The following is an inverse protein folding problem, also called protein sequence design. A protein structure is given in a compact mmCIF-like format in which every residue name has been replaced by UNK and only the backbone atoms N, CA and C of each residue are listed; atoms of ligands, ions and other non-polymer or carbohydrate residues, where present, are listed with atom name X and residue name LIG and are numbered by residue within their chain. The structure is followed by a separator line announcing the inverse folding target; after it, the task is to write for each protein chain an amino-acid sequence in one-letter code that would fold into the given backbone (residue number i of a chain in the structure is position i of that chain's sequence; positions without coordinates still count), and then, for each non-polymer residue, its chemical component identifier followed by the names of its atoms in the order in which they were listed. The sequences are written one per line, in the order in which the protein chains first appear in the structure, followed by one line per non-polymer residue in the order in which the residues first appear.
data_IF_240834463226
#
_entry.id   IF_240834463226
#
_cell.length_a   1.000
_cell.length_b   1.000
_cell.length_c   1.000
_cell.angle_alpha   90.00
_cell.angle_beta   90.00
_cell.angle_gamma   90.00
#
_symmetry.space_group_name_H-M   'P 1'
#
loop_
_entity.id
_entity.type
_entity.pdbx_description
1 polymer ?
#
# COMPACT_ATOMS: atom_id res chain seq x y z
N UNK A 1 14.62 11.83 19.89
CA UNK A 1 15.57 13.13 19.68
C UNK A 1 14.79 14.00 18.36
N UNK A 2 13.83 14.86 18.94
CA UNK A 2 14.01 16.09 17.77
C UNK A 2 14.32 17.23 18.77
N UNK A 3 14.79 17.98 17.86
CA UNK A 3 15.64 19.46 18.47
C UNK A 3 16.17 19.07 19.59
N UNK A 4 17.13 17.86 20.33
CA UNK A 4 18.05 17.34 21.47
C UNK A 4 16.54 17.53 22.12
N UNK A 5 15.87 16.91 22.07
CA UNK A 5 14.61 16.01 23.26
C UNK A 5 14.23 15.01 22.76
N UNK A 6 13.99 13.94 23.74
CA UNK A 6 13.49 12.60 23.52
C UNK A 6 11.73 12.89 23.47
N UNK A 7 11.04 12.70 22.59
CA UNK A 7 9.59 13.18 21.95
C UNK A 7 9.09 11.54 21.71
N UNK A 8 8.14 11.18 22.83
CA UNK A 8 7.10 10.01 22.63
C UNK A 8 6.09 10.53 21.77
N UNK A 9 5.75 9.69 20.81
CA UNK A 9 4.74 9.20 19.59
C UNK A 9 3.93 8.29 19.70
N UNK A 10 2.55 8.45 19.56
CA UNK A 10 1.87 6.92 19.46
C UNK A 10 0.92 7.19 18.16
N UNK A 11 1.05 5.99 17.74
CA UNK A 11 0.34 6.32 15.66
C UNK A 11 -0.24 5.12 15.81
N UNK A 12 -1.51 4.49 16.11
CA UNK A 12 -2.68 4.15 15.52
C UNK A 12 -2.16 3.41 14.11
N UNK A 13 -1.77 2.04 14.15
CA UNK A 13 -1.14 1.61 12.66
C UNK A 13 -2.38 1.00 12.00
N UNK A 14 -3.04 1.44 10.93
CA UNK A 14 -4.21 0.46 10.52
C UNK A 14 -4.19 0.61 8.50
N UNK A 15 -4.80 -0.31 7.94
CA UNK A 15 -4.55 -0.22 6.50
C UNK A 15 -5.09 1.32 6.20
N UNK A 16 -4.27 1.91 4.87
CA UNK A 16 -4.61 2.80 4.31
C UNK A 16 -5.98 3.52 3.77
N UNK A 17 -6.46 2.21 3.09
CA UNK A 17 -7.83 2.49 2.08
C UNK A 17 -7.07 2.90 0.86
N UNK A 18 -6.03 2.48 0.27
CA UNK A 18 -5.30 3.33 -0.73
C UNK A 18 -6.71 3.91 -1.85
N UNK A 19 -6.20 4.53 -2.98
CA UNK A 19 -7.02 5.63 -3.95
C UNK A 19 -7.49 4.63 -4.70
N UNK A 20 -5.96 4.17 -5.15
CA UNK A 20 -5.47 2.85 -6.45
C UNK A 20 -4.82 1.66 -5.46
N UNK A 21 -5.59 1.21 -5.23
CA UNK A 21 -5.36 -0.07 -4.07
C UNK A 21 -4.46 -1.59 -4.97
N UNK A 22 -3.23 -1.58 -4.69
CA UNK A 22 -2.69 -2.56 -5.62
C UNK A 22 -3.35 -4.07 -4.59
N UNK A 23 -3.65 -4.48 -3.85
CA UNK A 23 -3.83 -5.15 -3.26
C UNK A 23 -5.31 -6.16 -3.91
N UNK A 24 -6.12 -5.12 -4.30
CA UNK A 24 -7.22 -5.48 -5.01
C UNK A 24 -7.05 -5.46 -6.27
N UNK A 25 -6.30 -4.93 -6.86
CA UNK A 25 -5.79 -5.14 -8.15
C UNK A 25 -5.27 -6.49 -8.71
N UNK A 26 -4.38 -7.22 -7.50
CA UNK A 26 -3.56 -8.20 -7.96
C UNK A 26 -3.84 -9.24 -7.30
N UNK A 27 -5.16 -9.67 -6.94
CA UNK A 27 -6.00 -10.11 -6.17
C UNK A 27 -6.58 -11.28 -7.35
N UNK A 28 -5.51 -12.31 -7.73
CA UNK A 28 -6.67 -13.40 -8.96
C UNK A 28 -7.54 -14.24 -8.13
N UNK A 29 -8.13 -13.75 -7.30
CA UNK A 29 -9.69 -14.71 -6.91
C UNK A 29 -10.69 -13.36 -6.72
N UNK A 30 -10.55 -12.33 -7.34
CA UNK A 30 -11.10 -10.80 -7.28
C UNK A 30 -11.77 -11.00 -5.75
N UNK A 31 -11.43 -11.29 -4.02
CA UNK A 31 -11.71 -11.19 -3.09
C UNK A 31 -11.64 -10.20 -2.44
N UNK A 32 -10.43 -9.37 -2.90
CA UNK A 32 -10.39 -8.40 -2.46
C UNK A 32 -10.98 -7.18 -3.63
N UNK A 33 -11.66 -6.38 -2.79
CA UNK A 33 -12.61 -5.17 -2.96
C UNK A 33 -12.28 -3.77 -2.44
N UNK A 34 -12.77 -2.80 -3.69
CA UNK A 34 -12.69 -1.23 -3.12
C UNK A 34 -14.69 -0.95 -3.23
N UNK A 35 -14.95 -0.41 -2.06
CA UNK A 35 -16.25 0.15 -1.87
C UNK A 35 -16.27 1.57 -2.44
N UNK A 36 -17.21 2.20 -3.11
CA UNK A 36 -17.53 3.37 -3.75
C UNK A 36 -17.17 4.21 -2.47
N UNK A 37 -17.74 4.24 -1.11
CA UNK A 37 -17.23 5.05 -0.14
C UNK A 37 -16.53 4.89 0.39
N UNK A 38 -15.13 4.46 -0.28
CA UNK A 38 -13.95 4.29 0.26
C UNK A 38 -13.16 2.90 0.91
N UNK A 39 -13.49 2.08 1.60
CA UNK A 39 -13.55 1.08 1.93
C UNK A 39 -13.11 0.19 1.32
N UNK A 40 -11.43 -0.02 1.54
CA UNK A 40 -10.49 -1.66 0.55
C UNK A 40 -10.87 -2.57 1.99
N UNK A 41 -11.22 -3.44 1.20
CA UNK A 41 -11.33 -4.77 2.28
C UNK A 41 -11.31 -6.28 1.75
N UNK A 42 -11.06 -7.67 2.18
CA UNK A 42 -10.84 -8.87 1.61
C UNK A 42 -12.27 -9.42 1.93
N UNK A 43 -12.71 -10.09 1.21
CA UNK A 43 -13.93 -11.22 1.75
C UNK A 43 -13.52 -12.42 2.22
N UNK A 44 -13.62 -12.77 3.56
CA UNK A 44 -12.63 -13.55 4.12
C UNK A 44 -13.22 -14.74 4.00
N UNK A 45 -15.03 -15.40 3.13
CA UNK A 45 -15.25 -16.54 3.24
C UNK A 45 -15.48 -16.60 1.69
N UNK A 46 -14.54 -15.93 0.66
CA UNK A 46 -13.69 -15.95 -0.52
C UNK A 46 -12.67 -16.29 -0.65
N UNK A 47 -11.72 -15.81 0.46
CA UNK A 47 -10.14 -15.55 0.45
C UNK A 47 -9.79 -16.88 0.33
N UNK A 48 -8.75 -17.58 -0.35
CA UNK A 48 -7.77 -19.17 -0.70
C UNK A 48 -6.26 -18.55 -0.01
N UNK A 49 -5.91 -17.23 0.21
CA UNK A 49 -5.09 -16.89 1.52
C UNK A 49 -3.36 -16.68 0.37
N UNK A 50 -3.74 -16.49 -0.77
CA UNK A 50 -2.52 -16.48 -1.89
C UNK A 50 -1.42 -15.23 -1.71
N UNK A 51 -1.83 -14.61 -0.52
CA UNK A 51 -0.87 -13.58 0.00
C UNK A 51 0.09 -12.64 -1.19
N UNK A 52 -0.65 -12.76 -2.50
CA UNK A 52 -0.43 -11.58 -3.27
C UNK A 52 -0.94 -10.10 -2.75
N UNK A 53 -1.84 -9.85 -2.44
CA UNK A 53 -1.78 -8.68 -1.51
C UNK A 53 -1.20 -7.79 -0.29
N UNK A 54 -0.45 -8.78 0.48
CA UNK A 54 0.57 -8.88 1.07
C UNK A 54 2.13 -8.04 0.51
N UNK A 55 2.22 -8.71 -0.49
CA UNK A 55 3.44 -8.37 -1.38
C UNK A 55 3.66 -7.35 -2.10
N UNK A 56 2.61 -6.92 -2.35
CA UNK A 56 2.19 -5.74 -2.86
C UNK A 56 1.80 -4.45 -2.27
N UNK A 57 1.24 -5.04 -0.99
CA UNK A 57 0.76 -3.39 0.20
C UNK A 57 1.83 -2.61 0.50
N UNK A 58 2.48 -1.73 0.22
CA UNK A 58 3.71 -0.71 0.62
C UNK A 58 3.83 -0.52 2.40
N UNK A 59 2.69 -0.77 2.66
CA UNK A 59 2.79 -0.85 4.48
C UNK A 59 3.05 -2.15 5.27
N UNK A 60 2.43 -4.06 4.06
CA UNK A 60 3.08 -4.74 4.57
C UNK A 60 1.23 -5.16 5.75
N UNK A 61 0.57 -4.45 5.57
CA UNK A 61 -0.86 -4.38 6.08
C UNK A 61 -1.97 -5.96 6.29
N UNK A 62 -1.60 -6.07 4.94
CA UNK A 62 -2.41 -7.79 4.96
C UNK A 62 -1.63 -8.73 5.36
N UNK A 63 -2.00 -9.40 6.62
CA UNK A 63 -1.76 -10.75 7.03
C UNK A 63 -2.87 -11.75 6.87
N UNK A 64 -2.26 -12.68 7.06
CA UNK A 64 -2.92 -14.59 6.76
C UNK A 64 -2.92 -14.85 8.02
N UNK A 65 -4.06 -15.75 8.13
CA UNK A 65 -4.45 -16.43 8.87
C UNK A 65 -4.81 -17.83 8.68
N UNK A 66 -3.62 -19.17 9.26
CA UNK A 66 -3.81 -20.26 8.63
C UNK A 66 -4.90 -20.65 9.21
N UNK A 67 -5.33 -22.15 8.60
CA UNK A 67 -6.67 -23.22 9.46
C UNK A 67 -7.88 -22.89 9.45
N UNK A 68 -8.22 -21.86 8.65
CA UNK A 68 -9.10 -21.02 8.49
C UNK A 68 -9.94 -20.57 7.20
N UNK A 69 -11.32 -20.44 6.47
CA UNK A 69 -11.52 -20.16 5.08
C UNK A 69 -11.54 -21.44 4.23
N UNK A 70 -12.58 -21.04 3.27
CA UNK A 70 -13.04 -22.21 2.71
C UNK A 70 -11.77 -23.33 1.88
N UNK A 71 -10.99 -23.29 1.97
CA UNK A 71 -9.91 -23.92 1.51
C UNK A 71 -10.08 -25.15 2.38
N UNK A 72 -10.00 -24.84 3.77
CA UNK A 72 -10.26 -26.09 4.50
C UNK A 72 -11.28 -27.41 4.46
N UNK A 73 -12.68 -26.49 3.71
CA UNK A 73 -13.55 -27.45 3.08
C UNK A 73 -13.26 -28.05 1.75
N UNK A 74 -12.18 -27.57 0.90
CA UNK A 74 -11.73 -28.69 -0.46
C UNK A 74 -10.99 -29.43 -0.11
N UNK A 75 -10.48 -30.29 -1.54
CA UNK A 75 -9.74 -31.48 -0.97
C UNK A 75 -8.24 -31.23 -0.82
N UNK A 76 -8.02 -32.01 -0.02
CA UNK A 76 -6.37 -32.14 0.64
C UNK A 76 -5.32 -31.65 -0.28
N UNK A 77 -5.21 -31.62 -1.23
CA UNK A 77 -4.37 -30.59 -2.28
C UNK A 77 -4.24 -29.79 -1.77
N UNK A 78 -2.67 -28.97 -1.53
CA UNK A 78 -2.51 -27.21 -0.59
C UNK A 78 -3.26 -26.08 -2.38
N UNK A 79 -4.54 -26.37 -1.92
CA UNK A 79 -5.18 -25.08 -2.62
C UNK A 79 -5.80 -23.96 -1.46
N UNK A 80 -4.47 -23.08 -1.27
CA UNK A 80 -4.92 -22.21 -1.01
C UNK A 80 -4.05 -22.19 0.88
N UNK A 81 -3.80 -20.95 1.33
CA UNK A 81 -2.78 -21.03 2.65
C UNK A 81 -3.34 -20.46 3.81
N UNK A 82 -5.04 -20.08 4.22
CA UNK A 82 -5.31 -19.18 4.72
C UNK A 82 -6.17 -18.34 4.68
N UNK A 83 -6.78 -17.37 4.92
CA UNK A 83 -7.60 -15.99 4.80
C UNK A 83 -7.04 -14.76 5.09
N UNK A 84 -6.88 -14.06 4.16
CA UNK A 84 -5.85 -12.72 4.56
C UNK A 84 -6.88 -12.02 4.71
N UNK A 85 -6.41 -11.25 6.20
CA UNK A 85 -7.20 -10.44 6.73
C UNK A 85 -6.35 -8.98 7.13
N UNK A 86 -7.25 -8.00 7.19
CA UNK A 86 -6.84 -6.40 7.09
C UNK A 86 -8.05 -5.83 7.61
N UNK A 87 -7.86 -3.97 8.10
CA UNK A 87 -8.64 -3.26 8.52
C UNK A 87 -9.65 -3.04 6.95
N UNK A 88 -10.63 -3.40 7.63
CA UNK A 88 -11.97 -3.32 6.55
C UNK A 88 -12.55 -1.67 6.54
N UNK A 89 -12.11 -0.38 7.37
CA UNK A 89 -12.82 0.63 7.81
C UNK A 89 -14.24 0.48 8.73
N UNK A 90 -14.37 -0.51 9.19
CA UNK A 90 -15.94 -1.11 9.93
C UNK A 90 -16.72 -0.69 8.69
N UNK A 91 -16.53 -1.14 7.67
CA UNK A 91 -17.06 -1.00 6.55
C UNK A 91 -18.96 -1.36 6.96
N UNK A 92 -18.65 -2.30 7.79
CA UNK A 92 -20.49 -2.58 8.26
C UNK A 92 -21.41 -1.36 9.94
N UNK A 93 -20.67 -0.86 10.15
CA UNK A 93 -21.03 -0.12 10.91
C UNK A 93 -21.12 1.49 10.28
N UNK A 94 -20.26 1.66 9.16
CA UNK A 94 -20.18 2.54 7.94
C UNK A 94 -21.26 2.97 7.33
N UNK A 95 -21.98 1.75 6.79
CA UNK A 95 -23.29 1.18 6.16
C UNK A 95 -24.26 1.94 7.10
N UNK A 96 -24.05 1.60 8.31
CA UNK A 96 -25.53 2.17 9.12
C UNK A 96 -25.52 3.32 9.75
N UNK A 97 -24.62 4.34 9.40
CA UNK A 97 -23.83 5.71 9.60
C UNK A 97 -23.15 5.38 11.13
N UNK A 98 -23.20 4.69 11.27
CA UNK A 98 -21.84 4.36 12.72
C UNK A 98 -20.56 5.00 12.38
N UNK A 99 -19.79 5.35 13.45
CA UNK A 99 -18.28 5.34 13.63
C UNK A 99 -17.93 4.07 13.70
N UNK A 100 -16.32 4.05 13.46
CA UNK A 100 -15.77 2.54 13.18
C UNK A 100 -15.03 2.35 15.14
N UNK A 101 -15.34 1.17 15.28
CA UNK A 101 -15.21 0.94 16.79
C UNK A 101 -14.09 1.51 17.27
N UNK A 102 -12.40 1.63 16.55
CA UNK A 102 -11.36 2.27 17.01
C UNK A 102 -11.82 3.56 17.55
N UNK A 103 -12.26 3.86 16.50
CA UNK A 103 -12.71 5.71 17.08
C UNK A 103 -13.67 5.63 18.41
N UNK A 104 -14.31 4.76 18.39
CA UNK A 104 -15.35 4.71 19.79
C UNK A 104 -14.55 4.17 20.94
N UNK A 105 -13.60 3.60 20.71
CA UNK A 105 -12.70 2.85 21.86
C UNK A 105 -12.35 4.33 22.25
N UNK A 106 -11.39 5.17 21.60
CA UNK A 106 -10.29 5.93 21.54
C UNK A 106 -11.15 7.15 22.76
N UNK A 107 -10.04 7.26 24.18
CA UNK A 107 -10.66 7.84 25.01
C UNK A 107 -10.06 9.15 24.79
N UNK A 108 -9.16 9.60 24.27
CA UNK A 108 -8.78 10.52 23.55
C UNK A 108 -9.15 11.90 22.54
N UNK A 109 -10.32 11.23 21.68
CA UNK A 109 -11.05 11.00 20.43
C UNK A 109 -10.22 11.65 19.33
N UNK A 110 -8.51 10.91 19.37
CA UNK A 110 -7.77 11.17 18.14
C UNK A 110 -7.75 11.09 16.83
N UNK A 111 -8.92 10.63 16.83
CA UNK A 111 -9.30 9.83 15.27
C UNK A 111 -10.58 10.83 14.82
N UNK A 112 -11.00 11.00 13.22
CA UNK A 112 -12.10 11.18 12.82
C UNK A 112 -12.71 10.55 11.59
N UNK A 113 -13.50 10.85 10.90
CA UNK A 113 -14.38 10.17 9.85
C UNK A 113 -15.56 10.87 8.95
N UNK A 114 -15.43 10.96 7.76
CA UNK A 114 -16.20 11.68 7.26
C UNK A 114 -16.03 11.80 5.64
N UNK A 115 -16.59 12.72 5.13
CA UNK A 115 -16.07 12.87 3.56
C UNK A 115 -14.71 13.45 2.88
N UNK A 116 -14.54 13.22 1.81
CA UNK A 116 -12.80 12.97 1.76
C UNK A 116 -12.56 14.43 1.75
N UNK A 117 -13.13 14.99 1.46
CA UNK A 117 -12.85 17.05 1.29
C UNK A 117 -12.59 17.73 2.24
N UNK A 118 -13.71 17.14 2.96
CA UNK A 118 -13.90 17.73 4.85
C UNK A 118 -12.48 17.08 5.88
N UNK A 119 -12.40 15.63 5.32
CA UNK A 119 -11.61 14.98 6.29
C UNK A 119 -9.81 15.33 5.59
N UNK A 120 -9.73 15.80 4.35
CA UNK A 120 -8.84 16.11 4.05
C UNK A 120 -8.43 17.56 4.82
N UNK A 121 -9.34 18.63 4.49
CA UNK A 121 -9.44 20.00 4.34
C UNK A 121 -9.13 20.15 6.28
N UNK A 122 -9.73 19.45 6.94
CA UNK A 122 -9.38 18.88 8.64
C UNK A 122 -7.83 18.93 9.04
N UNK A 123 -7.53 17.65 8.20
CA UNK A 123 -6.00 17.21 8.25
C UNK A 123 -5.16 18.07 8.16
N UNK A 124 -5.12 19.19 7.21
CA UNK A 124 -4.13 20.26 6.70
C UNK A 124 -4.33 21.30 7.58
N UNK A 125 -5.52 21.81 8.18
CA UNK A 125 -5.24 22.82 8.78
C UNK A 125 -5.28 22.57 10.10
N UNK A 126 -5.30 21.33 10.80
CA UNK A 126 -4.35 20.77 11.77
C UNK A 126 -3.27 20.28 12.07
N UNK A 127 -2.76 20.13 10.80
CA UNK A 127 -0.97 20.34 10.03
C UNK A 127 -0.42 21.83 10.37
N UNK A 128 -1.12 22.81 9.59
CA UNK A 128 -0.74 24.15 9.96
C UNK A 128 -0.62 24.58 11.76
N UNK A 129 -1.98 24.21 12.52
CA UNK A 129 -2.50 24.91 13.86
C UNK A 129 -0.82 23.67 14.74
N UNK A 130 -0.40 23.17 14.19
CA UNK A 130 0.39 22.62 15.21
C UNK A 130 2.02 22.84 14.49
N UNK A 131 2.39 23.44 13.16
CA UNK A 131 3.36 23.14 12.71
C UNK A 131 3.85 22.12 12.20
N UNK A 132 3.17 20.87 11.94
CA UNK A 132 3.15 19.97 11.51
C UNK A 132 3.16 19.45 9.63
N UNK A 133 2.54 18.31 9.41
CA UNK A 133 2.65 18.05 7.94
C UNK A 133 1.60 16.82 8.27
N UNK A 134 0.82 16.09 6.78
CA UNK A 134 0.54 15.53 6.88
C UNK A 134 1.04 14.27 5.53
N UNK A 135 0.72 12.81 6.56
CA UNK A 135 0.58 11.73 5.75
C UNK A 135 -0.23 10.78 5.22
N UNK A 136 -0.34 10.69 4.16
CA UNK A 136 -1.32 9.39 3.00
C UNK A 136 -2.01 10.36 1.99
N UNK A 137 -1.54 11.99 1.86
CA UNK A 137 -2.62 13.00 1.17
C UNK A 137 -1.76 12.22 -0.55
N UNK A 138 -0.92 12.21 -1.23
CA UNK A 138 0.00 11.61 -1.80
C UNK A 138 0.40 9.86 -2.31
N UNK A 139 0.72 9.59 -0.67
CA UNK A 139 1.53 8.67 -0.65
C UNK A 139 0.94 7.26 -1.63
N UNK A 140 1.53 6.63 -1.95
CA UNK A 140 1.23 5.54 -3.10
C UNK A 140 -0.10 5.88 -4.01
N UNK A 141 0.15 7.57 -4.39
CA UNK A 141 -1.26 8.18 -5.40
C UNK A 141 -2.13 8.55 -4.59
N UNK A 142 -2.69 8.48 -3.73
CA UNK A 142 -3.53 9.25 -2.49
C UNK A 142 -4.23 7.67 -1.99
N UNK A 143 -4.75 7.91 -0.75
CA UNK A 143 -5.31 7.41 0.48
C UNK A 143 -6.29 7.93 1.03
N UNK A 144 -7.22 6.84 1.54
CA UNK A 144 -8.91 7.16 2.55
C UNK A 144 -8.34 7.65 4.04
N UNK A 145 -6.44 7.44 4.69
CA UNK A 145 -6.52 7.64 5.86
C UNK A 145 -5.26 8.27 6.07
N UNK A 146 -5.55 9.69 6.74
CA UNK A 146 -4.39 10.87 6.91
C UNK A 146 -3.79 10.16 8.39
N UNK A 147 -2.46 10.87 8.93
CA UNK A 147 -1.88 11.00 10.11
C UNK A 147 -1.68 12.74 9.56
N UNK A 148 -1.72 13.15 10.82
CA UNK A 148 -1.22 14.48 11.15
C UNK A 148 -0.39 14.41 12.20
N UNK A 149 1.00 14.99 12.12
CA UNK A 149 2.05 15.03 12.68
C UNK A 149 3.14 15.77 13.14
N UNK A 150 3.45 16.91 14.05
CA UNK A 150 4.37 17.78 14.45
C UNK A 150 5.46 17.48 14.57
N UNK A 151 5.83 16.09 14.51
CA UNK A 151 6.96 15.40 14.32
C UNK A 151 7.23 15.06 12.52
N UNK A 152 8.46 15.29 11.73
CA UNK A 152 8.53 14.68 10.58
C UNK A 152 7.80 13.05 10.92
N UNK A 153 7.65 12.78 9.81
CA UNK A 153 7.43 11.35 9.42
C UNK A 153 8.35 10.10 9.51
N UNK A 154 9.40 11.30 8.57
CA UNK A 154 10.64 10.82 8.53
C UNK A 154 11.16 10.44 9.77
N UNK A 155 11.80 11.09 11.04
CA UNK A 155 12.04 10.95 11.78
C UNK A 155 11.49 9.35 12.66
N UNK A 156 9.69 10.23 12.13
CA UNK A 156 9.20 8.78 12.63
C UNK A 156 9.15 7.50 12.52
N UNK A 157 9.30 7.08 10.89
CA UNK A 157 9.95 5.96 10.36
C UNK A 157 11.22 5.73 10.60
N UNK A 158 11.99 6.12 11.06
CA UNK A 158 13.33 6.08 11.34
C UNK A 158 13.64 5.30 12.81
N UNK A 159 12.30 5.75 13.94
CA UNK A 159 12.60 5.39 15.04
C UNK A 159 11.79 4.11 15.13
N UNK A 160 10.75 3.62 14.14
CA UNK A 160 9.86 2.52 14.08
C UNK A 160 10.86 1.36 13.47
N UNK A 161 11.71 1.40 12.89
CA UNK A 161 12.32 0.88 11.90
C UNK A 161 14.03 0.95 12.88
N UNK A 162 14.29 1.27 13.51
CA UNK A 162 15.66 1.29 14.81
C UNK A 162 15.53 -0.20 15.85
N UNK A 163 16.54 -0.70 15.72
CA UNK A 163 16.88 -1.84 16.41
C UNK A 163 15.88 -2.40 16.44
N UNK A 164 14.83 -3.04 15.28
CA UNK A 164 14.32 -3.84 15.05
C UNK A 164 14.27 -5.31 14.37
N UNK A 165 13.86 -6.52 14.54
CA UNK A 165 14.33 -7.38 13.42
C UNK A 165 14.31 -7.64 12.27
N UNK A 166 13.29 -7.23 11.84
CA UNK A 166 12.25 -7.08 10.62
C UNK A 166 11.81 -5.73 10.04
N UNK A 167 12.66 -5.20 9.90
CA UNK A 167 12.03 -3.19 9.66
C UNK A 167 11.57 -2.88 8.31
N UNK A 168 11.81 -4.49 7.37
CA UNK A 168 11.33 -4.65 6.04
C UNK A 168 9.21 -4.90 6.47
N UNK A 169 9.16 -5.54 7.73
CA UNK A 169 8.06 -5.79 8.13
C UNK A 169 7.25 -4.68 8.85
N UNK A 170 7.35 -3.62 8.83
CA UNK A 170 7.07 -2.61 10.20
C UNK A 170 6.02 -1.48 8.90
N UNK A 171 5.01 -1.24 9.25
CA UNK A 171 4.65 -0.27 8.53
C UNK A 171 5.29 1.18 8.89
N UNK A 172 5.74 1.75 7.07
CA UNK A 172 6.57 2.86 6.77
C UNK A 172 6.09 4.40 6.58
N UNK A 173 6.09 4.75 7.08
CA UNK A 173 5.68 6.34 7.36
C UNK A 173 6.71 7.20 6.75
N UNK A 174 7.42 6.62 6.14
CA UNK A 174 8.15 7.44 4.93
C UNK A 174 8.55 7.19 3.80
N UNK A 175 8.35 7.91 2.58
CA UNK A 175 8.39 7.11 1.10
C UNK A 175 7.73 5.86 1.05
N UNK A 176 7.09 4.94 1.24
CA UNK A 176 6.52 3.47 1.28
C UNK A 176 6.68 3.65 -0.64
N UNK A 177 7.46 2.18 -0.15
CA UNK A 177 8.62 1.49 -1.83
C UNK A 177 6.36 1.06 -2.90
N UNK A 178 6.49 1.98 -3.74
CA UNK A 178 5.33 1.42 -4.75
C UNK A 178 6.44 -0.10 -5.56
N UNK A 179 5.75 -1.22 -5.20
CA UNK A 179 6.01 -2.09 -5.62
C UNK A 179 5.84 -2.73 -6.99
N UNK A 180 5.18 -2.04 -7.79
CA UNK A 180 5.01 -1.41 -9.27
C UNK A 180 5.39 -1.03 -9.76
N UNK A 181 6.50 0.18 -9.00
CA UNK A 181 7.53 0.32 -9.82
C UNK A 181 8.77 -0.35 -10.25
N UNK A 182 9.23 -1.45 -9.43
CA UNK A 182 10.29 -2.43 -9.72
C UNK A 182 10.01 -2.67 -11.15
N UNK A 183 8.96 -3.01 -11.49
CA UNK A 183 8.62 -3.40 -13.10
C UNK A 183 8.13 -2.35 -14.24
N UNK A 184 8.24 -1.11 -13.56
CA UNK A 184 8.40 -0.23 -15.07
C UNK A 184 9.85 -0.52 -15.74
N UNK A 185 10.84 -0.16 -15.03
CA UNK A 185 11.76 -0.66 -15.68
C UNK A 185 12.16 -1.23 -16.81
N UNK A 186 11.18 -2.90 -16.50
CA UNK A 186 11.02 -3.88 -17.09
C UNK A 186 10.24 -3.64 -18.19
N UNK A 187 8.98 -3.20 -17.75
CA UNK A 187 7.89 -2.73 -19.24
C UNK A 187 8.59 -1.63 -19.95
N UNK A 188 9.42 -1.11 -19.71
CA UNK A 188 9.78 0.03 -20.20
C UNK A 188 10.93 -0.56 -21.50
N UNK A 189 11.58 -1.63 -21.40
CA UNK A 189 12.86 -1.86 -21.86
C UNK A 189 11.83 -3.03 -23.29
N UNK A 190 10.73 -3.60 -22.24
CA UNK A 190 10.18 -4.57 -23.23
C UNK A 190 8.71 -3.57 -24.36
N UNK A 191 8.63 -2.57 -24.01
CA UNK A 191 8.13 -1.55 -25.13
C UNK A 191 9.84 -0.79 -26.29
N UNK A 192 10.42 -0.67 -26.18
CA UNK A 192 11.58 -0.37 -26.68
C UNK A 192 12.37 -1.26 -27.16
N UNK A 193 12.17 -2.23 -27.01
CA UNK A 193 13.01 -3.26 -27.43
C UNK A 193 12.90 -3.86 -29.07
N UNK A 194 11.53 -4.00 -29.49
CA UNK A 194 11.33 -4.07 -30.90
C UNK A 194 12.07 -3.06 -31.63
N UNK A 195 11.84 -1.51 -31.34
CA UNK A 195 12.63 -0.60 -32.06
C UNK A 195 14.07 -1.09 -31.78
N UNK A 196 14.99 -1.20 -30.37
CA UNK A 196 15.91 -1.12 -30.24
C UNK A 196 17.19 -2.63 -31.27
N UNK A 197 15.65 -3.32 -31.52
CA UNK A 197 16.44 -4.66 -31.86
C UNK A 197 16.30 -4.33 -33.99
N UNK A 198 15.35 -3.76 -34.53
CA UNK A 198 15.08 -2.91 -35.81
C UNK A 198 16.34 -2.12 -36.09
N UNK A 199 17.23 -1.23 -35.17
CA UNK A 199 18.03 -0.58 -35.47
C UNK A 199 19.27 -1.30 -35.24
N UNK A 200 19.59 -2.12 -34.24
CA UNK A 200 20.30 -3.17 -34.54
C UNK A 200 20.90 -3.87 -35.49
N UNK A 201 19.87 -4.42 -36.29
CA UNK A 201 19.33 -5.07 -37.54
C UNK A 201 19.89 -4.53 -39.08
N UNK A 202 19.72 -2.84 -38.99
CA UNK A 202 19.49 -2.42 -39.76
C UNK A 202 21.32 -1.94 -39.54
N UNK A 203 21.55 -1.36 -38.90
CA UNK A 203 23.03 -1.28 -38.74
C UNK A 203 24.28 -2.54 -38.92
N UNK A 204 23.98 -3.89 -38.67
CA UNK A 204 24.36 -5.22 -38.76
C UNK A 204 24.65 -5.23 -40.44
N UNK A 205 22.78 -4.84 -40.84
CA UNK A 205 23.31 -4.69 -42.65
C UNK A 205 24.06 -3.75 -43.78
N UNK A 206 24.32 -2.63 -42.79
CA UNK A 206 25.31 -1.41 -43.23
C UNK A 206 26.24 -1.63 -43.47
N UNK A 207 26.77 -2.04 -41.82
CA UNK A 207 27.92 -2.80 -41.55
C UNK A 207 28.43 -3.88 -42.44
N UNK A 208 28.00 -4.75 -42.73
CA UNK A 208 28.14 -5.53 -43.54
C UNK A 208 28.00 -5.57 -45.05
N UNK A 209 27.38 -4.83 -45.68
CA UNK A 209 27.08 -3.49 -47.06
C UNK A 209 28.64 -3.43 -46.96
N UNK A 210 29.21 -2.57 -46.21
CA UNK A 210 30.53 -1.43 -46.07
C UNK A 210 31.50 -2.62 -46.08
N UNK A 211 31.69 -3.77 -44.92
CA UNK A 211 32.73 -4.67 -45.23
C UNK A 211 32.97 -5.56 -46.68
N UNK A 212 31.63 -5.41 -47.42
CA UNK A 212 31.76 -6.33 -48.33
C UNK A 212 32.05 -5.50 -49.85
N UNK A 213 31.87 -3.97 -49.89
CA UNK A 213 32.66 -3.05 -50.66
C UNK A 213 33.85 -2.55 -50.69
N UNK A 214 34.37 -2.89 -49.34
CA UNK A 214 36.10 -3.33 -49.16
C UNK A 214 37.01 -4.26 -50.02
N UNK A 215 36.41 -5.21 -50.37
CA UNK A 215 36.91 -6.58 -50.64
C UNK A 215 37.41 -6.60 -51.99
#
# INVERSE_FOLDING_TARGET
EVEGRDEVVFIPRRCMHCDNPPCVKLCPFGTAKKDASGPVHIDPDLCFGGAKCRAVCPWNVPQRQTGVGIYTSLDPAPIGAGVMYKCDLCRDLLAKGGEPSCMTACPRQAMRIGERTEIRSLAQQRAEEIGGEVYGLNEHGGTATYYVSAIPFEKIDAALTRDVPHPDRVMRFHNPENQMNRHTGLAKAALIAPLAGAVGAFAATVRKKESNDEQ
#
